data_IF_460450283997
#
_entry.id   IF_460450283997
#
_cell.length_a   1.000
_cell.length_b   1.000
_cell.length_c   1.000
_cell.angle_alpha   90.00
_cell.angle_beta   90.00
_cell.angle_gamma   90.00
#
_symmetry.space_group_name_H-M   'P 1'
#
loop_
_entity.id
_entity.type
_entity.pdbx_description
1 polymer ?
#
# COMPACT_ATOMS: atom_id res chain seq x y z
N UNK A 1 10.79 -21.29 17.97
CA UNK A 1 11.13 -20.16 17.43
C UNK A 1 10.74 -19.27 17.33
N UNK A 2 11.28 -18.49 17.75
CA UNK A 2 11.20 -17.09 18.00
C UNK A 2 10.44 -16.23 16.95
N UNK A 3 8.84 -15.85 16.60
CA UNK A 3 8.37 -15.16 15.39
C UNK A 3 8.23 -14.11 15.47
N UNK A 4 8.26 -12.77 14.46
CA UNK A 4 7.80 -11.48 14.50
C UNK A 4 6.29 -11.78 13.75
N UNK A 5 5.66 -10.54 14.36
CA UNK A 5 4.44 -9.88 13.25
C UNK A 5 4.32 -8.33 13.11
N UNK A 6 3.90 -8.50 11.85
CA UNK A 6 3.88 -6.44 11.35
C UNK A 6 2.49 -6.76 10.56
N UNK A 7 1.94 -5.72 11.08
CA UNK A 7 0.59 -5.81 11.03
C UNK A 7 0.26 -4.34 10.02
N UNK A 8 0.28 -4.53 8.79
CA UNK A 8 0.12 -3.63 7.68
C UNK A 8 -1.51 -2.85 7.67
N UNK A 9 -1.59 -1.75 7.58
CA UNK A 9 -3.00 -1.35 7.25
C UNK A 9 -3.18 0.16 6.68
N UNK A 10 -3.96 -0.08 5.47
CA UNK A 10 -4.53 0.71 4.48
C UNK A 10 -5.21 2.02 5.05
N UNK A 11 -4.01 3.38 5.01
CA UNK A 11 -4.85 4.60 5.58
C UNK A 11 -6.49 4.63 4.91
N UNK A 12 -7.11 5.65 5.84
CA UNK A 12 -8.38 6.09 5.03
C UNK A 12 -8.45 7.09 3.54
N UNK A 13 -9.79 7.02 3.03
CA UNK A 13 -9.81 8.07 2.03
C UNK A 13 -9.50 9.30 2.17
N UNK A 14 -9.13 10.42 1.34
CA UNK A 14 -9.70 11.74 1.62
C UNK A 14 -10.55 12.23 0.28
N UNK A 15 -11.01 13.56 1.11
CA UNK A 15 -12.25 13.94 -0.47
C UNK A 15 -11.59 13.73 -2.22
N UNK A 16 -10.20 14.16 -2.10
CA UNK A 16 -9.59 14.00 -3.14
C UNK A 16 -9.55 12.83 -3.82
N UNK A 17 -9.33 11.72 -3.00
CA UNK A 17 -9.52 10.10 -3.66
C UNK A 17 -11.20 9.84 -4.11
N UNK A 18 -12.12 10.53 -2.71
CA UNK A 18 -13.71 10.43 -3.58
C UNK A 18 -14.03 10.77 -4.65
N UNK A 19 -13.18 11.59 -5.13
CA UNK A 19 -13.36 12.84 -6.47
C UNK A 19 -12.49 11.96 -7.82
N UNK A 20 -11.65 10.82 -7.47
CA UNK A 20 -10.96 10.20 -8.78
C UNK A 20 -9.45 10.81 -8.77
N UNK A 21 -9.35 11.69 -7.71
CA UNK A 21 -7.87 12.60 -8.28
C UNK A 21 -6.48 11.46 -7.40
N UNK A 22 -5.75 11.46 -8.46
CA UNK A 22 -4.32 11.22 -7.90
C UNK A 22 -3.93 11.89 -6.77
N UNK A 23 -3.50 10.82 -6.12
CA UNK A 23 -2.99 11.56 -4.69
C UNK A 23 -1.86 10.56 -4.41
N UNK A 24 -0.89 10.77 -4.14
CA UNK A 24 0.69 9.95 -3.53
C UNK A 24 1.03 11.27 -2.71
N UNK A 25 2.34 12.21 -2.83
CA UNK A 25 2.35 12.90 -1.26
C UNK A 25 1.72 13.85 -1.40
N UNK A 26 0.85 14.48 -1.93
CA UNK A 26 0.44 15.80 -1.44
C UNK A 26 -0.26 15.63 -0.13
N UNK A 27 -0.21 16.28 0.46
CA UNK A 27 -0.35 16.11 2.19
C UNK A 27 -1.81 16.72 2.12
N UNK A 28 -2.59 15.79 2.35
CA UNK A 28 -4.60 15.89 2.59
C UNK A 28 -5.09 15.38 3.02
N UNK A 29 -5.56 15.51 4.51
CA UNK A 29 -6.39 15.10 5.42
C UNK A 29 -7.88 13.89 5.05
N UNK A 30 -7.84 13.02 5.29
CA UNK A 30 -8.71 11.78 5.61
C UNK A 30 -10.22 13.22 5.64
N UNK A 31 -11.13 12.69 4.56
CA UNK A 31 -12.34 13.17 4.65
C UNK A 31 -13.21 12.64 5.47
N UNK A 32 -14.26 13.53 6.05
CA UNK A 32 -14.97 13.23 7.60
C UNK A 32 -15.75 11.81 7.40
N UNK A 33 -16.33 11.40 6.60
CA UNK A 33 -16.72 10.35 6.05
C UNK A 33 -15.35 8.91 6.40
N UNK A 34 -14.56 8.65 5.88
CA UNK A 34 -13.21 8.18 6.06
C UNK A 34 -13.14 8.22 7.54
N UNK A 35 -12.82 9.00 8.13
CA UNK A 35 -12.68 9.35 9.75
C UNK A 35 -14.05 8.96 10.51
N UNK A 36 -15.28 8.58 10.16
CA UNK A 36 -16.48 8.43 11.27
C UNK A 36 -16.39 6.64 11.08
N UNK A 37 -15.57 6.13 9.72
CA UNK A 37 -15.88 5.02 9.42
C UNK A 37 -14.29 4.10 10.26
N UNK A 38 -13.26 4.94 10.09
CA UNK A 38 -11.96 4.34 11.35
C UNK A 38 -12.72 4.70 12.83
N UNK A 39 -13.21 5.17 13.14
CA UNK A 39 -13.37 5.33 14.48
C UNK A 39 -14.53 3.56 14.54
N UNK A 40 -15.37 3.43 14.12
CA UNK A 40 -16.34 3.00 13.66
C UNK A 40 -15.53 1.32 13.66
N UNK A 41 -14.60 1.23 13.07
CA UNK A 41 -14.23 0.25 12.89
C UNK A 41 -12.72 -0.05 14.45
N UNK A 42 -12.27 0.96 14.33
CA UNK A 42 -11.87 0.75 15.90
C UNK A 42 -12.94 0.64 17.23
N UNK A 43 -13.89 0.90 17.20
CA UNK A 43 -14.91 0.56 17.96
C UNK A 43 -15.48 -1.22 17.88
N UNK A 44 -15.28 -1.72 16.84
CA UNK A 44 -15.79 -2.82 16.70
C UNK A 44 -14.58 -3.49 16.96
N UNK A 45 -13.36 -3.11 17.29
CA UNK A 45 -12.28 -3.74 17.54
C UNK A 45 -11.32 -4.65 16.15
N UNK A 46 -10.87 -5.88 16.98
CA UNK A 46 -9.92 -6.71 15.67
C UNK A 46 -8.82 -6.10 15.08
N UNK A 47 -8.15 -4.99 15.45
CA UNK A 47 -6.84 -4.24 15.91
C UNK A 47 -6.00 -4.91 16.17
N UNK A 48 -4.44 -5.15 16.14
CA UNK A 48 -3.46 -6.37 17.31
C UNK A 48 -3.21 -4.60 17.48
N UNK A 49 -2.65 -4.98 18.82
CA UNK A 49 -1.69 -4.10 19.33
C UNK A 49 -0.51 -4.59 19.30
N UNK A 50 0.63 -3.17 19.35
CA UNK A 50 1.89 -4.00 18.89
C UNK A 50 3.32 -3.08 19.83
N UNK A 51 4.18 -3.61 20.15
CA UNK A 51 5.48 -2.99 20.35
C UNK A 51 6.16 -1.70 19.96
N UNK A 52 5.85 -2.08 18.52
CA UNK A 52 6.12 -0.40 17.53
C UNK A 52 4.83 -0.41 16.58
N UNK A 53 5.27 1.05 16.57
CA UNK A 53 4.11 2.17 15.18
C UNK A 53 4.97 2.83 14.77
N UNK A 54 4.54 2.40 13.07
CA UNK A 54 4.86 2.80 11.96
C UNK A 54 3.91 3.87 11.23
N UNK A 55 4.40 4.79 10.61
CA UNK A 55 3.21 5.80 9.75
C UNK A 55 4.31 6.11 8.66
N UNK A 56 3.41 6.37 7.29
CA UNK A 56 4.11 7.45 6.29
C UNK A 56 3.49 8.35 6.76
N UNK A 57 4.13 9.39 6.53
CA UNK A 57 4.14 10.84 7.00
C UNK A 57 3.33 11.87 6.61
N UNK A 58 2.17 10.98 5.47
CA UNK A 58 1.11 11.76 4.90
C UNK A 58 0.08 11.96 6.19
N UNK A 59 -0.54 13.13 6.11
CA UNK A 59 -1.44 13.32 7.12
C UNK A 59 -2.66 12.45 7.13
N UNK A 60 -2.97 12.24 6.05
CA UNK A 60 -4.39 10.89 5.65
C UNK A 60 -3.61 9.25 7.01
N UNK A 61 -2.74 8.93 6.70
CA UNK A 61 -1.61 7.94 7.42
C UNK A 61 -1.63 8.58 8.75
N UNK A 62 -1.24 9.46 9.35
CA UNK A 62 -1.35 9.68 10.72
C UNK A 62 -2.36 9.66 10.98
N UNK A 63 -3.37 10.96 10.96
CA UNK A 63 -4.59 10.46 11.52
C UNK A 63 -5.48 9.29 11.35
N UNK A 64 -5.36 8.26 10.56
CA UNK A 64 -5.35 6.56 10.44
C UNK A 64 -5.16 6.17 11.91
N UNK A 65 -3.79 6.45 11.68
CA UNK A 65 -2.39 5.89 13.12
C UNK A 65 -3.64 6.88 14.38
N UNK A 66 -3.68 7.46 14.59
CA UNK A 66 -4.27 7.87 15.51
C UNK A 66 -6.17 7.77 16.02
N UNK A 67 -6.22 7.29 15.14
CA UNK A 67 -7.90 6.61 15.31
C UNK A 67 -7.98 5.58 15.83
N UNK A 68 -7.15 4.56 14.78
CA UNK A 68 -6.72 3.04 15.45
C UNK A 68 -6.35 2.61 16.56
N UNK A 69 -5.45 3.44 16.57
CA UNK A 69 -4.42 3.17 18.28
C UNK A 69 -3.97 4.42 18.82
N UNK A 70 -5.65 4.70 19.46
CA UNK A 70 -5.18 6.53 20.23
C UNK A 70 -4.31 6.66 21.42
N UNK A 71 -3.08 7.56 21.54
CA UNK A 71 -2.20 7.02 22.80
C UNK A 71 -1.03 6.97 22.37
N UNK A 72 -0.61 5.78 21.15
CA UNK A 72 0.38 5.52 20.99
C UNK A 72 1.17 6.28 19.84
N UNK A 73 2.54 5.98 20.31
CA UNK A 73 3.10 6.91 19.95
C UNK A 73 4.03 6.34 18.90
N UNK A 74 4.28 6.90 17.08
CA UNK A 74 4.57 6.32 16.36
C UNK A 74 5.73 7.23 15.58
N UNK A 75 6.43 6.25 14.85
CA UNK A 75 7.85 6.87 14.09
C UNK A 75 6.80 7.00 12.61
N UNK A 76 7.18 8.20 12.37
CA UNK A 76 7.24 8.43 10.90
C UNK A 76 7.82 8.35 9.94
N UNK A 77 7.89 7.22 8.66
CA UNK A 77 9.03 7.10 7.84
C UNK A 77 8.63 7.15 6.55
N UNK A 78 9.29 8.46 6.07
CA UNK A 78 9.23 8.76 4.41
C UNK A 78 9.27 8.23 3.44
N UNK A 79 9.97 6.65 3.65
CA UNK A 79 10.56 5.21 2.96
C UNK A 79 8.70 4.63 2.71
N UNK A 80 7.99 5.34 3.76
CA UNK A 80 6.47 4.24 3.22
C UNK A 80 5.16 5.32 2.62
N UNK A 81 5.82 6.19 2.19
CA UNK A 81 4.98 7.26 1.14
C UNK A 81 4.06 6.27 -0.23
N UNK A 82 3.19 6.47 -0.37
CA UNK A 82 2.86 6.57 -1.62
C UNK A 82 3.87 6.98 -2.90
N UNK A 83 3.35 6.39 -4.10
CA UNK A 83 4.00 7.14 -5.03
C UNK A 83 4.09 8.52 -5.45
N UNK A 84 4.90 8.96 -5.78
CA UNK A 84 4.66 10.52 -6.32
C UNK A 84 4.62 10.73 -7.63
N UNK A 85 3.28 11.41 -7.99
CA UNK A 85 2.63 11.29 -9.38
C UNK A 85 2.93 12.67 -10.13
N UNK A 86 4.05 13.11 -9.27
CA UNK A 86 4.46 14.31 -10.22
C UNK A 86 3.50 15.86 -10.65
N UNK A 87 3.32 16.09 -11.53
CA UNK A 87 2.27 16.73 -11.66
C UNK A 87 0.86 16.21 -12.49
N UNK A 88 0.95 15.04 -12.19
CA UNK A 88 -0.57 14.37 -12.04
C UNK A 88 -1.35 14.65 -10.81
N UNK A 89 -0.61 14.75 -9.66
CA UNK A 89 -0.98 15.18 -8.33
C UNK A 89 -2.18 16.08 -8.24
N UNK A 90 -3.00 15.53 -7.54
CA UNK A 90 -4.89 16.74 -7.61
C UNK A 90 -5.12 15.86 -8.65
N UNK A 91 -5.26 15.72 -10.16
CA UNK A 91 -5.52 15.68 -11.28
C UNK A 91 -6.59 14.56 -10.84
N UNK A 92 -7.65 14.56 -12.21
CA UNK A 92 -8.35 13.25 -12.20
C UNK A 92 -7.67 12.79 -13.75
N UNK A 93 -8.79 11.60 -14.13
CA UNK A 93 -8.25 11.24 -15.26
C UNK A 93 -9.02 12.10 -16.57
N UNK A 94 -9.98 12.56 -15.99
CA UNK A 94 -10.56 13.15 -17.12
C UNK A 94 -9.50 14.36 -17.25
N UNK A 95 -9.10 15.11 -16.59
CA UNK A 95 -8.02 16.17 -16.39
C UNK A 95 -6.67 15.75 -17.32
N UNK A 96 -6.59 14.52 -17.46
CA UNK A 96 -5.10 13.76 -17.79
C UNK A 96 -5.66 13.70 -19.25
N UNK A 97 -6.79 13.10 -19.83
CA UNK A 97 -7.01 12.65 -20.69
C UNK A 97 -6.07 13.16 -21.93
N UNK A 98 -5.72 14.18 -22.41
CA UNK A 98 -5.08 14.78 -23.15
C UNK A 98 -3.31 14.43 -22.98
N UNK A 99 -3.02 13.99 -22.19
CA UNK A 99 -1.69 13.73 -21.63
C UNK A 99 -1.43 12.20 -22.22
N UNK A 100 -0.31 12.20 -22.92
CA UNK A 100 -0.01 11.11 -23.74
C UNK A 100 0.73 10.34 -23.23
N UNK A 101 1.34 10.98 -22.15
CA UNK A 101 2.64 9.67 -21.02
C UNK A 101 1.12 9.13 -19.68
N UNK A 102 0.66 10.12 -19.39
CA UNK A 102 -0.83 9.76 -18.97
C UNK A 102 -1.73 8.32 -19.06
N UNK A 103 -2.00 8.34 -20.89
CA UNK A 103 -2.32 7.33 -21.50
C UNK A 103 -1.31 5.96 -21.51
N UNK A 104 -0.22 6.24 -21.71
CA UNK A 104 1.09 5.53 -21.70
C UNK A 104 1.06 4.19 -20.45
N UNK A 105 0.73 5.26 -19.33
CA UNK A 105 1.11 4.70 -18.03
C UNK A 105 -0.09 4.27 -17.14
N UNK A 106 -1.60 4.04 -17.76
CA UNK A 106 -2.63 3.76 -17.41
C UNK A 106 -2.50 2.20 -17.81
N UNK A 107 -1.78 1.86 -19.27
CA UNK A 107 -1.96 0.84 -19.96
C UNK A 107 -0.39 0.20 -19.41
N UNK A 108 0.56 0.36 -19.20
CA UNK A 108 1.85 0.06 -19.27
C UNK A 108 2.71 1.10 -18.06
N UNK A 109 2.44 1.28 -17.12
CA UNK A 109 2.38 1.92 -15.55
C UNK A 109 4.51 1.92 -15.38
N UNK A 110 4.91 0.65 -15.21
CA UNK A 110 6.16 0.29 -15.31
C UNK A 110 6.80 1.21 -16.02
N UNK A 111 6.50 1.50 -17.43
CA UNK A 111 7.24 2.47 -18.60
C UNK A 111 7.49 3.34 -18.38
N UNK A 112 6.81 4.20 -17.75
CA UNK A 112 6.63 5.41 -17.81
C UNK A 112 6.31 6.30 -16.24
N UNK A 113 7.13 6.92 -16.05
CA UNK A 113 7.22 7.63 -15.14
C UNK A 113 6.49 9.16 -14.90
N UNK A 114 5.74 9.40 -14.38
CA UNK A 114 4.82 10.74 -14.42
C UNK A 114 6.16 11.77 -14.27
N UNK A 115 5.42 12.86 -15.04
CA UNK A 115 6.56 13.92 -15.17
C UNK A 115 6.56 14.66 -13.74
N UNK A 116 8.01 15.04 -13.70
CA UNK A 116 8.38 15.85 -12.25
C UNK A 116 8.01 14.37 -11.17
N UNK A 117 7.55 13.32 -11.20
CA UNK A 117 6.82 12.33 -10.13
C UNK A 117 8.48 11.71 -10.01
N UNK A 118 7.70 9.90 -9.50
CA UNK A 118 8.52 8.98 -9.37
C UNK A 118 8.25 7.88 -10.39
N UNK A 119 8.95 6.67 -10.52
CA UNK A 119 9.12 5.73 -11.31
C UNK A 119 8.63 4.74 -10.44
N UNK A 120 7.48 3.64 -11.08
CA UNK A 120 7.14 2.55 -10.22
C UNK A 120 8.10 1.53 -9.51
N UNK A 121 9.57 1.48 -10.30
CA UNK A 121 10.49 0.64 -10.17
C UNK A 121 11.25 1.67 -8.54
N UNK A 122 11.21 3.08 -9.26
CA UNK A 122 11.82 3.88 -7.79
C UNK A 122 11.05 3.63 -6.40
N UNK A 123 9.75 3.31 -6.41
CA UNK A 123 8.72 3.66 -5.44
C UNK A 123 9.47 2.07 -5.42
N UNK A 124 8.81 1.01 -5.71
CA UNK A 124 9.15 -0.59 -5.48
C UNK A 124 10.50 -0.39 -4.81
N UNK A 125 11.33 0.32 -4.99
CA UNK A 125 13.06 -0.34 -4.29
C UNK A 125 12.58 0.25 -3.20
N UNK A 126 12.30 1.80 -2.97
CA UNK A 126 12.59 2.96 -1.94
C UNK A 126 11.76 2.03 -0.61
N UNK A 127 10.19 1.23 -1.20
CA UNK A 127 9.56 0.00 -0.32
C UNK A 127 10.08 -0.35 0.07
N UNK A 128 10.40 -1.67 -0.56
CA UNK A 128 11.20 -2.73 -0.06
C UNK A 128 12.33 -2.98 0.88
N UNK A 129 13.07 -1.89 0.31
CA UNK A 129 14.57 -1.34 1.21
C UNK A 129 14.08 -0.93 2.71
N UNK A 130 12.87 -0.22 3.05
CA UNK A 130 12.42 0.28 3.84
C UNK A 130 11.88 -0.84 4.87
N UNK A 131 11.13 -1.41 4.15
CA UNK A 131 10.00 -2.74 4.91
C UNK A 131 10.95 -3.51 5.02
N UNK A 132 12.25 -3.75 4.87
CA UNK A 132 13.44 -4.64 4.97
C UNK A 132 14.37 -4.40 6.44
N UNK A 133 14.44 -2.85 6.50
CA UNK A 133 15.36 -2.15 7.23
C UNK A 133 14.36 -2.18 8.79
N UNK A 134 13.12 -1.99 8.60
CA UNK A 134 12.29 -2.25 9.91
C UNK A 134 11.95 -3.32 10.32
N UNK A 135 12.03 -4.65 9.36
CA UNK A 135 12.00 -6.27 9.46
C UNK A 135 13.29 -6.78 10.46
N UNK A 136 14.07 -6.43 9.59
CA UNK A 136 15.77 -6.61 10.61
C UNK A 136 16.13 -6.00 11.33
N UNK A 137 15.35 -4.94 11.71
CA UNK A 137 15.47 -4.10 12.93
C UNK A 137 14.83 -4.74 14.09
N UNK A 138 13.55 -5.11 13.61
CA UNK A 138 12.18 -6.26 14.87
C UNK A 138 13.35 -6.79 14.99
N UNK A 139 14.16 -8.11 14.21
CA UNK A 139 14.71 -9.03 14.76
C UNK A 139 15.88 -8.88 15.65
N UNK A 140 16.42 -7.95 15.05
CA UNK A 140 17.42 -7.72 15.32
C UNK A 140 17.64 -6.56 17.04
N UNK A 141 16.51 -5.99 17.45
CA UNK A 141 15.94 -5.74 18.67
C UNK A 141 15.62 -6.94 19.46
N UNK A 142 14.90 -7.29 19.16
CA UNK A 142 14.04 -8.74 19.26
C UNK A 142 12.60 -8.10 19.54
N UNK A 143 12.43 -6.91 18.55
CA UNK A 143 10.59 -6.26 19.35
C UNK A 143 9.62 -7.47 18.52
N UNK A 144 8.51 -8.08 19.23
CA UNK A 144 7.87 -9.13 18.73
C UNK A 144 7.28 -8.51 17.90
N UNK A 145 6.49 -7.44 17.81
CA UNK A 145 5.52 -6.89 16.93
C UNK A 145 5.67 -5.53 16.69
N UNK A 146 4.88 -5.17 14.88
CA UNK A 146 4.87 -3.89 15.00
C UNK A 146 3.94 -3.51 14.37
N UNK A 147 2.95 -2.17 13.84
CA UNK A 147 1.91 -1.81 12.91
C UNK A 147 2.89 -0.35 12.37
N UNK A 148 2.54 -0.62 11.24
CA UNK A 148 2.64 0.11 10.11
C UNK A 148 1.41 0.05 9.12
N UNK A 149 0.83 1.87 9.47
CA UNK A 149 0.00 2.62 8.47
C UNK A 149 0.52 3.31 7.50
N UNK A 150 -0.23 2.57 6.24
CA UNK A 150 0.61 3.35 4.87
C UNK A 150 -0.33 3.17 4.02
N UNK A 151 -0.02 3.26 2.43
CA UNK A 151 -1.25 3.33 1.59
C UNK A 151 -1.29 1.73 0.59
N UNK A 152 -2.03 1.96 -0.34
CA UNK A 152 -2.61 0.64 -0.69
C UNK A 152 -1.73 0.17 -1.92
N UNK A 153 -1.16 1.11 -2.65
CA UNK A 153 0.04 0.86 -3.37
C UNK A 153 1.26 -0.07 -2.67
N UNK A 154 1.99 0.51 -1.85
CA UNK A 154 2.74 0.48 -0.67
C UNK A 154 2.54 -0.84 -0.51
N UNK A 155 1.03 -1.41 0.05
CA UNK A 155 0.85 -2.39 0.92
C UNK A 155 0.85 -3.63 -0.17
N UNK A 156 0.58 -3.50 -1.11
CA UNK A 156 0.00 -4.30 -2.66
C UNK A 156 1.36 -4.91 -3.16
N UNK A 157 2.30 -3.73 -3.14
CA UNK A 157 3.98 -4.38 -3.76
C UNK A 157 4.70 -4.98 -3.00
N UNK A 158 4.53 -4.66 -1.29
CA UNK A 158 5.22 -5.27 -0.23
C UNK A 158 4.60 -6.91 -0.16
N UNK A 159 3.82 -6.92 -0.40
CA UNK A 159 2.75 -8.64 -0.23
C UNK A 159 3.14 -8.98 -1.57
N UNK A 160 3.14 -8.92 -2.77
CA UNK A 160 3.45 -9.16 -3.91
C UNK A 160 5.34 -9.37 -4.06
N UNK A 161 6.18 -8.62 -3.41
CA UNK A 161 7.56 -9.34 -2.91
C UNK A 161 7.72 -9.84 -1.97
N UNK A 162 6.92 -9.86 -1.06
CA UNK A 162 7.30 -10.92 0.32
C UNK A 162 6.22 -11.72 0.73
N UNK A 163 5.01 -11.08 0.72
CA UNK A 163 4.28 -12.43 0.88
C UNK A 163 3.78 -13.70 0.58
N UNK A 164 3.17 -14.57 1.83
CA UNK A 164 2.90 -15.73 1.33
C UNK A 164 1.79 -16.36 1.64
N UNK A 165 0.29 -17.16 0.92
CA UNK A 165 1.10 -17.14 -0.35
C UNK A 165 1.19 -16.13 -1.69
N UNK A 166 2.15 -16.58 -2.28
CA UNK A 166 2.55 -15.33 -3.92
C UNK A 166 1.33 -15.08 -4.40
N UNK A 167 1.02 -14.20 -4.47
CA UNK A 167 0.18 -13.80 -5.20
C UNK A 167 0.40 -12.38 -5.65
N UNK A 168 -0.58 -11.75 -6.59
CA UNK A 168 -0.18 -10.47 -7.46
C UNK A 168 -0.56 -9.34 -6.87
N UNK A 169 0.10 -8.22 -7.29
CA UNK A 169 -0.16 -6.53 -6.68
C UNK A 169 -1.89 -6.36 -6.68
N UNK A 170 -2.64 -7.07 -7.18
CA UNK A 170 -3.98 -6.76 -7.22
C UNK A 170 -4.75 -7.79 -6.77
N UNK A 171 -3.91 -8.70 -6.32
CA UNK A 171 -4.60 -9.90 -5.25
C UNK A 171 -4.67 -9.35 -3.91
N UNK A 172 -3.47 -8.66 -3.50
CA UNK A 172 -3.15 -8.33 -2.38
C UNK A 172 -3.52 -6.73 -2.05
N UNK A 173 -5.13 -5.85 -3.00
CA UNK A 173 -5.40 -4.79 -2.32
C UNK A 173 -6.85 -4.48 -1.49
N UNK A 174 -6.54 -3.77 -0.81
CA UNK A 174 -7.38 -3.59 0.50
C UNK A 174 -8.45 -2.57 0.43
N UNK A 175 -9.43 -2.42 1.72
CA UNK A 175 -9.95 -1.19 1.54
C UNK A 175 -9.36 -0.31 2.84
N UNK A 176 -10.12 0.63 2.97
CA UNK A 176 -9.49 1.89 3.66
C UNK A 176 -9.50 1.70 4.93
N UNK A 177 -8.61 1.44 5.80
CA UNK A 177 -8.83 0.83 7.41
C UNK A 177 -8.41 -0.60 7.37
N UNK A 178 -8.60 -1.40 6.33
CA UNK A 178 -8.52 -2.98 6.29
C UNK A 178 -6.73 -2.88 6.08
N UNK A 179 -6.76 -3.80 6.32
CA UNK A 179 -4.93 -4.85 5.61
C UNK A 179 -4.51 -6.70 5.93
N UNK A 180 -3.40 -6.34 6.50
CA UNK A 180 -3.41 -7.56 6.73
C UNK A 180 -1.81 -8.50 7.51
N UNK A 181 -1.60 -8.89 8.47
CA UNK A 181 -0.84 -9.79 9.38
C UNK A 181 -0.13 -10.72 8.67
N UNK A 182 1.17 -9.84 8.95
CA UNK A 182 2.61 -11.27 8.19
C UNK A 182 2.70 -11.54 10.03
N UNK A 183 3.29 -12.76 9.71
CA UNK A 183 4.41 -13.38 10.32
C UNK A 183 5.92 -13.45 9.56
N UNK A 184 6.80 -13.17 10.29
CA UNK A 184 7.86 -13.29 10.16
C UNK A 184 9.00 -14.39 10.88
N UNK A 185 9.04 -15.29 10.11
CA UNK A 185 10.08 -16.17 10.30
C UNK A 185 11.41 -16.13 10.54
N UNK A 186 12.03 -15.65 11.61
CA UNK A 186 13.60 -15.31 10.79
C UNK A 186 14.53 -16.23 10.16
N UNK A 187 14.07 -17.78 9.93
CA UNK A 187 15.24 -18.16 8.91
C UNK A 187 14.36 -17.93 7.95
N UNK A 188 13.05 -17.66 8.02
CA UNK A 188 12.87 -18.27 6.26
C UNK A 188 12.93 -16.59 5.83
N UNK A 189 12.61 -15.57 6.59
CA UNK A 189 12.92 -13.85 6.30
C UNK A 189 14.22 -13.80 5.69
N UNK A 190 15.58 -14.37 6.46
CA UNK A 190 16.77 -13.98 6.30
C UNK A 190 17.33 -14.94 4.97
N UNK A 191 16.90 -16.07 4.42
CA UNK A 191 17.23 -17.18 3.71
C UNK A 191 16.27 -16.51 2.19
N UNK A 192 15.12 -16.23 2.37
CA UNK A 192 14.43 -15.88 0.78
C UNK A 192 13.66 -14.93 0.74
N UNK A 193 13.63 -13.83 2.03
CA UNK A 193 13.03 -12.78 2.25
C UNK A 193 11.42 -12.85 2.04
N UNK A 194 10.99 -13.53 2.74
CA UNK A 194 9.51 -14.07 2.63
C UNK A 194 8.62 -13.76 4.08
N UNK A 195 7.94 -13.55 4.20
CA UNK A 195 6.58 -13.56 4.92
C UNK A 195 5.80 -14.31 5.01
N UNK A 196 4.91 -14.77 5.97
CA UNK A 196 3.68 -15.48 6.03
C UNK A 196 2.53 -14.92 6.30
N UNK A 197 1.04 -14.72 5.46
CA UNK A 197 0.74 -13.71 5.46
C UNK A 197 -0.40 -14.75 6.17
N UNK A 198 -1.05 -14.47 7.03
CA UNK A 198 -2.23 -15.41 8.05
C UNK A 198 -3.67 -14.66 8.66
N UNK A 199 -3.33 -13.28 8.08
CA UNK A 199 -4.94 -12.47 8.75
C UNK A 199 -5.08 -11.82 8.14
N UNK A 200 -6.30 -11.37 7.99
CA UNK A 200 -6.85 -9.89 7.35
C UNK A 200 -7.31 -9.25 8.55
N UNK A 201 -7.24 -7.93 8.14
CA UNK A 201 -7.60 -6.66 9.15
C UNK A 201 -8.64 -5.77 8.97
N UNK A 202 -9.24 -5.53 9.99
CA UNK A 202 -9.84 -5.31 11.31
C UNK A 202 -9.79 -7.39 11.72
N UNK A 203 -9.61 -7.93 12.67
CA UNK A 203 -10.28 -9.27 12.43
C UNK A 203 -11.53 -9.48 12.66
N UNK A 204 -12.66 -10.21 11.92
CA UNK A 204 -13.51 -11.00 12.24
C UNK A 204 -14.61 -10.04 11.40
N UNK A 205 -14.09 -9.07 10.54
CA UNK A 205 -14.56 -8.47 9.89
C UNK A 205 -14.16 -8.73 8.49
N UNK A 206 -15.40 -9.02 7.25
CA UNK A 206 -15.08 -9.08 6.15
C UNK A 206 -14.84 -7.63 5.45
N UNK A 207 -14.03 -7.21 4.81
CA UNK A 207 -14.09 -5.93 3.86
C UNK A 207 -15.62 -5.78 3.38
N UNK A 208 -15.74 -4.52 2.88
CA UNK A 208 -17.06 -4.20 2.45
C UNK A 208 -17.25 -5.02 1.13
N UNK A 209 -18.83 -5.53 0.62
CA UNK A 209 -18.51 -6.01 -0.91
C UNK A 209 -18.73 -4.23 -1.43
N UNK A 210 -17.88 -4.44 -2.38
CA UNK A 210 -17.53 -4.06 -3.38
C UNK A 210 -16.62 -3.28 -3.08
N UNK A 211 -15.70 -2.79 -1.69
CA UNK A 211 -14.60 -2.12 -1.49
C UNK A 211 -13.97 -1.36 -2.44
N UNK A 212 -14.77 -0.17 -2.58
CA UNK A 212 -13.92 0.74 -4.04
C UNK A 212 -12.64 1.40 -3.47
N UNK A 213 -12.06 0.21 -3.96
CA UNK A 213 -10.05 1.35 -3.66
C UNK A 213 -9.97 2.46 -4.64
N UNK A 214 -9.30 3.26 -4.16
CA UNK A 214 -8.98 4.40 -4.72
C UNK A 214 -8.24 4.25 -6.05
N UNK A 215 -7.21 3.90 -6.34
CA UNK A 215 -6.98 2.89 -7.35
C UNK A 215 -7.71 2.41 -8.69
N UNK A 216 -8.62 1.71 -8.15
CA UNK A 216 -9.87 1.57 -8.43
C UNK A 216 -10.81 2.09 -9.28
N UNK A 217 -11.19 3.07 -8.21
CA UNK A 217 -11.79 4.13 -8.60
C UNK A 217 -11.27 4.85 -9.74
N UNK A 218 -10.00 5.37 -9.53
CA UNK A 218 -9.21 6.29 -10.22
C UNK A 218 -8.91 5.83 -11.74
N UNK A 219 -9.07 3.96 -11.82
CA UNK A 219 -8.73 3.62 -13.07
C UNK A 219 -10.70 3.35 -13.66
N UNK A 220 -11.36 3.02 -12.83
CA UNK A 220 -13.19 3.08 -13.42
C UNK A 220 -13.57 4.55 -14.31
N UNK A 221 -12.78 5.49 -13.44
CA UNK A 221 -13.10 6.69 -13.59
C UNK A 221 -12.21 7.06 -15.29
N UNK A 222 -11.00 6.79 -15.29
CA UNK A 222 -10.11 6.56 -16.89
C UNK A 222 -10.74 5.70 -17.71
N UNK A 223 -11.10 4.42 -17.05
CA UNK A 223 -11.94 3.58 -18.71
C UNK A 223 -12.87 3.79 -19.00
N UNK A 224 -13.50 4.96 -17.94
CA UNK A 224 -15.14 5.62 -18.39
C UNK A 224 -14.65 7.13 -19.74
N UNK A 225 -13.64 7.60 -19.53
CA UNK A 225 -13.07 8.93 -19.92
C UNK A 225 -12.41 8.53 -20.98
N UNK A 226 -11.75 7.14 -21.38
CA UNK A 226 -10.87 6.73 -22.56
C UNK A 226 -11.97 5.88 -23.56
N UNK A 227 -13.26 5.22 -22.71
CA UNK A 227 -14.01 4.28 -23.63
C UNK A 227 -13.03 2.77 -23.51
N UNK A 228 -12.16 2.63 -22.57
CA UNK A 228 -11.40 1.32 -22.49
C UNK A 228 -12.40 0.39 -21.99
N UNK A 229 -12.74 -0.59 -22.95
CA UNK A 229 -13.07 -1.40 -22.41
C UNK A 229 -12.35 -2.63 -21.57
N UNK A 230 -12.29 -3.28 -20.37
CA UNK A 230 -11.46 -3.88 -19.89
C UNK A 230 -11.13 -4.92 -20.53
N UNK A 231 -10.02 -5.37 -20.64
CA UNK A 231 -8.93 -6.37 -20.95
C UNK A 231 -10.16 -7.91 -20.49
N UNK A 232 -10.60 -8.87 -21.03
CA UNK A 232 -11.24 -9.91 -20.51
C UNK A 232 -10.34 -10.19 -19.23
N UNK A 233 -11.08 -11.15 -18.19
CA UNK A 233 -10.52 -11.48 -16.92
C UNK A 233 -9.31 -12.41 -17.13
N UNK A 234 -9.05 -12.65 -18.61
CA UNK A 234 -8.49 -13.48 -19.52
C UNK A 234 -6.71 -13.13 -19.46
N UNK A 235 -6.38 -11.82 -19.74
CA UNK A 235 -5.30 -11.10 -20.17
C UNK A 235 -4.69 -10.45 -19.34
N UNK A 236 -4.82 -10.24 -18.31
CA UNK A 236 -3.50 -9.81 -17.06
C UNK A 236 -2.35 -10.32 -17.25
N UNK A 237 -2.00 -10.03 -17.91
CA UNK A 237 0.25 -10.32 -18.54
C UNK A 237 0.65 -10.28 -17.22
N UNK A 238 0.41 -11.08 -16.70
CA UNK A 238 0.98 -11.59 -14.73
C UNK A 238 2.86 -11.63 -15.19
N UNK A 239 3.38 -11.71 -16.85
CA UNK A 239 4.79 -11.44 -16.59
C UNK A 239 5.11 -9.91 -16.47
N UNK A 240 4.61 -8.80 -16.17
CA UNK A 240 5.40 -7.60 -16.45
C UNK A 240 6.01 -7.05 -14.88
N UNK A 241 5.69 -8.03 -13.98
CA UNK A 241 5.78 -7.57 -12.42
C UNK A 241 6.70 -8.86 -12.44
N UNK A 242 6.87 -10.30 -12.57
CA UNK A 242 8.08 -11.06 -12.25
C UNK A 242 9.45 -10.51 -12.50
N UNK A 243 9.79 -9.14 -12.77
CA UNK A 243 11.13 -8.43 -13.00
C UNK A 243 11.67 -8.03 -11.95
N UNK A 244 10.15 -7.43 -11.08
CA UNK A 244 10.43 -7.40 -9.58
C UNK A 244 10.17 -7.70 -8.95
N UNK A 245 9.87 -9.37 -8.59
CA UNK A 245 9.44 -10.22 -7.96
C UNK A 245 11.29 -11.24 -7.25
N UNK A 246 12.30 -10.91 -8.42
CA UNK A 246 13.05 -11.56 -7.93
C UNK A 246 14.88 -10.61 -8.17
N UNK A 247 14.89 -9.47 -7.33
CA UNK A 247 16.39 -9.12 -7.58
C UNK A 247 17.14 -9.96 -6.21
N UNK A 248 17.79 -10.74 -6.16
CA UNK A 248 19.13 -10.90 -4.83
C UNK A 248 19.34 -9.65 -5.55
N UNK A 249 19.78 -9.06 -3.66
CA UNK A 249 20.40 -7.79 -2.95
C UNK A 249 22.10 -8.45 -4.01
N UNK A 250 22.24 -7.62 -4.80
CA UNK A 250 23.66 -7.69 -5.74
C UNK A 250 24.57 -6.54 -4.40
N UNK A 251 24.72 -6.83 -3.29
CA UNK A 251 25.58 -5.91 -2.37
C UNK A 251 26.46 -7.41 -2.07
N UNK A 252 27.77 -8.13 -2.99
CA UNK A 252 29.02 -8.22 -2.73
C UNK A 252 29.56 -7.74 -3.77
N UNK A 253 30.51 -6.48 -3.62
CA UNK A 253 31.59 -6.34 -4.05
C UNK A 253 32.24 -4.88 -3.43
#
# INVERSE_FOLDING_TARGET
MKTYQIHLIRCGLTDANLNGRYIGRTNVPLSADSMAELRRLHEQGGYPAAEAYYTSPRLRCIQTMNLLYPGEDCYEVPGLDEINFGDWEGKNAAELKHDPDFEKWLNHSADVTPPNGESVGDMYERVCRTFGMIADGMIHSGCPSAVIVTHGGVISYLLAAYGLPEASFYDWMTAPGHGYSLRLQPSLWMSNRKAEVFRMLPVGQSEPDGAQNAMALGREAAERSFGLTRPGDDEIDRSEWEPYAHRPDDDNA
#
